data_IF_136378082462
#
_entry.id   IF_136378082462
#
_cell.length_a   1.000
_cell.length_b   1.000
_cell.length_c   1.000
_cell.angle_alpha   90.00
_cell.angle_beta   90.00
_cell.angle_gamma   90.00
#
_symmetry.space_group_name_H-M   'P 1'
#
loop_
_entity.id
_entity.type
_entity.pdbx_description
1 polymer ?
#
# COMPACT_ATOMS: atom_id res chain seq x y z
N UNK A 1 2.48 0.63 18.69
CA UNK A 1 3.21 -0.47 18.76
C UNK A 1 4.60 -0.23 17.89
N UNK A 2 6.14 -0.04 18.22
CA UNK A 2 7.26 0.01 17.21
C UNK A 2 7.04 -0.71 16.14
N UNK A 3 6.98 -1.97 15.90
CA UNK A 3 6.86 -2.64 15.05
C UNK A 3 5.91 -2.33 13.86
N UNK A 4 4.39 -2.03 14.30
CA UNK A 4 3.44 -2.03 13.12
C UNK A 4 3.89 -0.16 12.65
N UNK A 5 4.83 0.50 13.10
CA UNK A 5 5.19 1.79 13.02
C UNK A 5 6.08 1.19 11.65
N UNK A 6 7.01 0.23 12.16
CA UNK A 6 8.19 -0.34 11.35
C UNK A 6 8.14 -0.81 10.38
N UNK A 7 6.70 -1.33 9.99
CA UNK A 7 6.05 -2.37 8.88
C UNK A 7 5.57 -0.88 8.12
N UNK A 8 4.52 -0.08 8.72
CA UNK A 8 3.72 1.11 7.86
C UNK A 8 4.81 1.75 7.13
N UNK A 9 6.51 2.44 7.71
CA UNK A 9 7.50 3.29 6.77
C UNK A 9 7.65 1.89 5.95
N UNK A 10 7.79 0.89 6.09
CA UNK A 10 8.62 0.15 5.05
C UNK A 10 7.58 0.10 3.63
N UNK A 11 6.15 -0.35 4.00
CA UNK A 11 5.21 -0.15 2.99
C UNK A 11 5.35 0.86 2.52
N UNK A 12 5.39 2.31 3.05
CA UNK A 12 5.31 3.47 2.54
C UNK A 12 6.48 3.75 1.59
N UNK A 13 7.46 3.82 1.93
CA UNK A 13 9.01 3.79 1.38
C UNK A 13 8.79 2.95 0.03
N UNK A 14 8.13 1.78 0.38
CA UNK A 14 8.34 0.84 -1.07
C UNK A 14 7.39 0.72 -1.93
N UNK A 15 6.29 1.40 -1.44
CA UNK A 15 5.37 1.72 -2.71
C UNK A 15 5.72 3.63 -3.40
N UNK A 16 5.84 4.08 -2.48
CA UNK A 16 6.43 5.55 -3.15
C UNK A 16 7.54 5.37 -4.30
N UNK A 17 8.86 4.61 -3.89
CA UNK A 17 9.90 4.37 -4.45
C UNK A 17 9.36 3.36 -5.70
N UNK A 18 8.83 3.80 -7.13
CA UNK A 18 9.00 3.25 -8.32
C UNK A 18 10.46 2.67 -8.91
N UNK A 19 11.04 2.21 -8.36
CA UNK A 19 11.86 1.39 -9.79
C UNK A 19 11.67 0.59 -10.77
N UNK A 20 11.59 0.29 -11.65
CA UNK A 20 10.97 -0.73 -12.83
C UNK A 20 11.40 -1.88 -12.70
N UNK A 21 11.16 -3.29 -12.38
CA UNK A 21 11.45 -4.55 -12.17
C UNK A 21 11.80 -4.26 -10.80
N UNK A 22 12.11 -3.71 -10.01
CA UNK A 22 12.75 -4.19 -8.43
C UNK A 22 12.38 -5.44 -7.77
N UNK A 23 10.99 -5.45 -7.86
CA UNK A 23 10.79 -6.63 -7.20
C UNK A 23 11.17 -8.22 -8.09
N UNK A 24 11.54 -7.77 -9.09
CA UNK A 24 11.57 -9.17 -9.58
C UNK A 24 13.47 -9.38 -9.42
N UNK A 25 14.32 -8.37 -9.66
CA UNK A 25 15.66 -8.31 -9.21
C UNK A 25 15.72 -8.45 -8.20
N UNK A 26 15.18 -8.35 -6.96
CA UNK A 26 15.30 -8.90 -5.66
C UNK A 26 15.01 -10.73 -5.35
N UNK A 27 14.27 -10.71 -6.28
CA UNK A 27 13.76 -12.36 -5.86
C UNK A 27 14.48 -13.07 -6.94
N UNK A 28 15.43 -12.94 -7.93
CA UNK A 28 15.88 -12.98 -8.64
C UNK A 28 17.26 -13.43 -7.72
N UNK A 29 17.83 -12.51 -6.87
CA UNK A 29 18.91 -12.61 -6.37
C UNK A 29 18.68 -13.65 -4.57
N UNK A 30 17.43 -13.43 -4.61
CA UNK A 30 17.04 -14.06 -3.03
C UNK A 30 17.55 -15.99 -3.99
N UNK A 31 16.01 -16.47 -5.03
CA UNK A 31 17.25 -17.44 -5.65
C UNK A 31 18.21 -18.06 -5.57
N UNK A 32 19.34 -17.19 -5.95
CA UNK A 32 20.67 -17.75 -5.74
C UNK A 32 21.00 -17.44 -5.17
N UNK A 33 20.26 -16.56 -3.25
CA UNK A 33 21.59 -17.13 -2.36
C UNK A 33 20.77 -18.35 -1.78
N UNK A 34 19.53 -18.53 -2.03
CA UNK A 34 19.14 -19.76 -1.61
C UNK A 34 19.76 -20.92 -2.08
N UNK A 35 19.90 -20.87 -3.06
CA UNK A 35 20.64 -21.94 -3.74
C UNK A 35 22.66 -22.27 -3.46
N UNK A 36 22.68 -21.18 -3.28
CA UNK A 36 24.23 -20.90 -2.72
C UNK A 36 24.33 -21.47 -1.46
N UNK A 37 23.25 -21.46 -0.22
CA UNK A 37 23.20 -21.74 0.81
C UNK A 37 22.56 -23.44 1.21
N UNK A 38 22.02 -23.99 0.39
CA UNK A 38 21.99 -25.15 0.15
C UNK A 38 22.25 -26.04 1.12
N UNK A 39 23.43 -25.99 1.07
CA UNK A 39 24.36 -27.11 2.25
C UNK A 39 24.04 -26.51 3.95
N UNK A 40 23.78 -24.99 3.84
CA UNK A 40 23.18 -24.89 5.60
C UNK A 40 21.95 -25.03 5.87
N UNK A 41 21.06 -25.13 4.42
CA UNK A 41 19.84 -25.87 5.11
C UNK A 41 19.43 -27.09 5.35
N UNK A 42 20.00 -28.03 4.09
CA UNK A 42 20.34 -29.41 4.73
C UNK A 42 21.23 -29.97 6.00
N UNK A 43 22.00 -28.73 6.32
CA UNK A 43 21.90 -29.18 7.56
C UNK A 43 21.17 -28.61 8.80
N UNK A 44 20.46 -27.85 8.80
CA UNK A 44 19.74 -27.27 9.50
C UNK A 44 18.23 -28.84 9.52
N UNK A 45 18.08 -29.10 8.40
CA UNK A 45 16.53 -29.86 7.96
C UNK A 45 17.05 -31.01 9.08
N UNK A 46 18.46 -31.88 8.78
CA UNK A 46 18.68 -32.83 9.74
C UNK A 46 19.14 -32.64 11.31
N UNK A 47 19.44 -31.62 11.55
CA UNK A 47 19.32 -31.04 12.98
C UNK A 47 18.09 -31.06 13.42
N UNK A 48 16.72 -30.52 12.79
CA UNK A 48 16.04 -30.17 13.29
C UNK A 48 14.86 -31.45 13.24
N UNK A 49 15.55 -32.26 12.41
CA UNK A 49 14.57 -33.63 12.07
C UNK A 49 13.38 -33.50 11.33
N UNK A 50 13.69 -32.38 10.61
CA UNK A 50 12.25 -31.85 9.77
C UNK A 50 12.20 -33.00 8.43
N UNK A 51 10.41 -32.80 8.61
CA UNK A 51 10.45 -33.65 7.27
C UNK A 51 10.13 -33.09 6.25
N UNK A 52 11.15 -32.16 5.61
CA UNK A 52 10.57 -31.50 4.14
C UNK A 52 12.15 -32.00 3.65
N UNK A 53 12.34 -31.58 2.20
CA UNK A 53 13.86 -31.16 1.75
C UNK A 53 13.99 -29.59 1.12
N UNK A 54 15.31 -29.60 0.76
CA UNK A 54 15.96 -28.42 0.30
C UNK A 54 15.32 -28.20 -1.17
N UNK A 55 14.80 -29.16 -1.49
CA UNK A 55 14.29 -28.86 -3.17
C UNK A 55 12.75 -29.03 -2.43
N UNK A 56 12.22 -28.92 -1.56
CA UNK A 56 10.48 -28.34 -1.46
C UNK A 56 10.42 -26.55 -1.37
N UNK A 57 11.81 -26.20 -0.17
CA UNK A 57 11.91 -25.06 -0.21
C UNK A 57 12.10 -24.29 -1.23
N UNK A 58 12.81 -24.64 -2.33
CA UNK A 58 12.99 -24.39 -3.72
C UNK A 58 12.15 -24.66 -4.44
N UNK A 59 11.30 -25.19 -4.58
CA UNK A 59 10.06 -25.63 -5.20
C UNK A 59 9.12 -24.64 -4.90
N UNK A 60 8.89 -24.13 -3.28
CA UNK A 60 7.95 -23.40 -2.60
C UNK A 60 8.16 -21.88 -3.43
N UNK A 61 9.14 -21.64 -3.41
CA UNK A 61 9.86 -20.54 -3.92
C UNK A 61 9.33 -19.59 -5.55
N UNK A 62 9.31 -21.25 -6.32
CA UNK A 62 9.56 -21.21 -7.50
C UNK A 62 8.10 -21.06 -7.95
N UNK A 63 7.08 -21.79 -7.23
CA UNK A 63 5.83 -21.34 -7.52
C UNK A 63 5.64 -20.16 -7.37
N UNK A 64 5.53 -19.76 -6.22
CA UNK A 64 5.10 -18.36 -5.84
C UNK A 64 5.81 -17.04 -6.96
N UNK A 65 6.88 -17.68 -7.33
CA UNK A 65 8.03 -16.61 -8.32
C UNK A 65 6.75 -16.46 -9.52
N UNK A 66 6.23 -17.45 -9.82
CA UNK A 66 5.14 -17.95 -11.09
C UNK A 66 4.27 -17.12 -10.90
N UNK A 67 3.67 -17.23 -9.75
CA UNK A 67 2.29 -16.22 -9.70
C UNK A 67 2.66 -14.94 -10.41
N UNK A 68 1.06 -14.48 -11.04
CA UNK A 68 0.71 -13.55 -11.64
C UNK A 68 0.66 -12.15 -10.56
N UNK A 69 1.59 -11.30 -11.11
CA UNK A 69 1.60 -9.95 -10.36
C UNK A 69 1.17 -8.72 -10.98
N UNK A 70 0.35 -8.19 -9.96
CA UNK A 70 -0.82 -7.26 -10.43
C UNK A 70 -0.01 -5.84 -10.31
N UNK A 71 0.71 -5.54 -9.75
CA UNK A 71 1.33 -4.71 -9.10
C UNK A 71 1.51 -3.13 -10.34
N UNK A 72 0.49 -2.38 -10.43
CA UNK A 72 0.59 -1.55 -11.65
C UNK A 72 0.26 -2.06 -12.73
N UNK A 73 -0.08 -3.12 -13.17
CA UNK A 73 -0.12 -3.48 -14.47
C UNK A 73 -1.46 -2.70 -15.32
N UNK A 74 -2.29 -2.51 -14.74
CA UNK A 74 -3.50 -1.82 -15.55
C UNK A 74 -3.39 -0.02 -15.21
N UNK A 75 -2.99 0.20 -15.91
CA UNK A 75 -2.78 2.28 -15.64
C UNK A 75 -3.87 2.63 -16.84
N UNK A 76 -4.85 2.44 -17.66
CA UNK A 76 -5.87 2.46 -18.21
C UNK A 76 -6.69 2.83 -17.65
N UNK A 77 -6.38 4.48 -17.51
CA UNK A 77 -7.38 5.29 -16.66
C UNK A 77 -8.31 5.62 -18.29
N UNK A 78 -9.68 5.68 -17.82
CA UNK A 78 -10.90 6.63 -18.61
C UNK A 78 -11.34 7.36 -18.27
N UNK A 79 -10.81 8.29 -19.84
CA UNK A 79 -11.33 9.42 -19.58
C UNK A 79 -12.52 9.70 -20.05
N UNK A 80 -13.17 10.71 -19.03
CA UNK A 80 -14.19 11.32 -18.76
C UNK A 80 -14.01 12.48 -19.64
N UNK A 81 -15.48 13.33 -19.56
CA UNK A 81 -15.60 14.60 -20.31
C UNK A 81 -14.42 15.75 -18.87
N UNK A 82 -14.49 15.29 -17.48
CA UNK A 82 -14.05 16.20 -16.67
C UNK A 82 -12.69 15.51 -15.54
N UNK A 83 -12.78 14.24 -15.91
CA UNK A 83 -11.64 13.34 -15.22
C UNK A 83 -11.27 12.55 -16.26
N UNK A 84 -10.08 11.62 -15.58
CA UNK A 84 -9.42 10.18 -15.64
C UNK A 84 -10.20 9.92 -14.47
N UNK A 85 -10.74 8.63 -14.58
CA UNK A 85 -10.68 6.98 -13.42
C UNK A 85 -10.63 6.15 -14.30
N UNK A 86 -10.53 5.36 -13.10
CA UNK A 86 -10.11 3.68 -13.18
C UNK A 86 -10.12 2.86 -12.36
N UNK A 87 -10.06 1.79 -12.18
CA UNK A 87 -9.84 0.77 -11.09
C UNK A 87 -8.55 -0.06 -11.11
N UNK A 88 -8.17 -0.06 -9.98
CA UNK A 88 -6.63 -0.53 -10.17
C UNK A 88 -6.47 -1.95 -8.88
N UNK A 89 -5.48 -2.77 -8.89
CA UNK A 89 -5.30 -3.30 -8.31
C UNK A 89 -4.29 -2.89 -7.35
N UNK A 90 -4.45 -2.71 -5.96
CA UNK A 90 -3.32 -2.17 -5.34
C UNK A 90 -3.27 -3.00 -4.06
N UNK A 91 -1.95 -3.35 -3.43
CA UNK A 91 -1.33 -3.82 -2.27
C UNK A 91 -2.49 -3.66 -0.61
N UNK A 92 -2.35 -4.41 0.13
CA UNK A 92 -3.40 -3.87 1.00
C UNK A 92 -2.76 -3.12 2.00
N UNK A 93 -1.67 -3.49 2.05
CA UNK A 93 -0.57 -3.01 3.43
C UNK A 93 0.04 -4.06 3.98
N UNK A 94 -0.40 -4.03 5.51
CA UNK A 94 0.47 -4.71 6.05
C UNK A 94 -0.46 -6.45 6.38
N UNK A 95 0.30 -7.47 6.09
CA UNK A 95 -0.80 -8.47 6.16
C UNK A 95 0.44 -9.44 7.31
N UNK A 96 -0.69 -9.96 8.08
CA UNK A 96 -0.17 -11.07 9.24
C UNK A 96 -0.74 -12.22 8.38
N UNK A 97 0.39 -13.24 8.72
CA UNK A 97 -0.09 -14.85 8.16
C UNK A 97 0.54 -15.47 9.25
N UNK A 98 -0.73 -16.52 9.81
CA UNK A 98 -0.45 -17.33 10.59
C UNK A 98 0.11 -18.43 10.46
N UNK A 99 1.27 -19.04 10.27
CA UNK A 99 1.83 -20.64 9.86
C UNK A 99 2.63 -21.06 10.52
N UNK A 100 3.04 -22.34 10.82
CA UNK A 100 4.82 -22.75 11.53
C UNK A 100 5.18 -23.33 10.54
N UNK A 101 4.73 -23.58 8.74
CA UNK A 101 5.21 -24.05 8.05
C UNK A 101 6.04 -22.85 7.00
N UNK A 102 7.25 -23.85 7.09
CA UNK A 102 8.28 -22.72 6.08
C UNK A 102 8.01 -22.81 4.68
N UNK A 103 6.92 -23.83 3.87
CA UNK A 103 6.84 -23.49 2.47
C UNK A 103 5.84 -22.14 2.65
N UNK A 104 5.10 -22.05 3.07
CA UNK A 104 3.83 -21.22 3.03
C UNK A 104 4.92 -20.17 3.80
N UNK A 105 5.21 -19.77 4.49
CA UNK A 105 6.10 -18.50 4.94
C UNK A 105 7.02 -17.90 3.65
N UNK A 106 7.78 -18.41 2.57
CA UNK A 106 8.44 -18.73 1.44
C UNK A 106 7.17 -17.99 0.45
N UNK A 107 6.24 -18.76 0.17
CA UNK A 107 4.91 -18.07 -0.85
C UNK A 107 4.91 -17.41 -0.48
N UNK A 108 4.26 -16.73 0.84
CA UNK A 108 3.93 -15.43 1.38
C UNK A 108 5.32 -14.10 1.32
N UNK A 109 6.45 -14.83 1.87
CA UNK A 109 7.44 -13.39 1.63
C UNK A 109 7.80 -13.23 0.36
N UNK A 110 7.72 -14.05 -1.09
CA UNK A 110 7.43 -13.77 -2.09
C UNK A 110 5.99 -13.04 -2.87
N UNK A 111 5.38 -13.41 -2.30
CA UNK A 111 3.70 -12.79 -2.72
C UNK A 111 4.23 -11.36 -2.47
N UNK A 112 4.39 -11.42 -1.05
CA UNK A 112 4.46 -9.91 -0.30
C UNK A 112 5.50 -8.81 -0.97
N UNK A 113 7.13 -9.47 -1.79
CA UNK A 113 7.70 -8.29 -2.39
C UNK A 113 7.41 -8.15 -3.57
N UNK A 114 6.70 -9.07 -4.16
CA UNK A 114 5.94 -8.83 -5.55
C UNK A 114 4.75 -8.40 -5.45
N UNK A 115 4.29 -7.55 -4.54
CA UNK A 115 2.87 -6.82 -3.85
C UNK A 115 3.21 -5.70 -3.52
N UNK A 116 4.14 -5.46 -3.47
CA UNK A 116 4.69 -4.48 -2.19
C UNK A 116 3.87 -4.33 -0.87
N UNK A 117 3.11 -5.66 -0.33
CA UNK A 117 2.99 -5.72 0.85
C UNK A 117 4.00 -5.92 1.92
N UNK A 118 3.64 -5.28 3.08
CA UNK A 118 4.61 -6.06 3.82
C UNK A 118 4.00 -7.01 4.76
N UNK A 119 4.85 -7.87 4.99
CA UNK A 119 4.36 -9.68 5.75
C UNK A 119 5.48 -9.85 6.64
N UNK A 120 4.08 -10.32 7.72
CA UNK A 120 4.17 -10.79 9.20
C UNK A 120 3.88 -11.71 9.53
N UNK A 121 4.73 -13.20 9.26
CA UNK A 121 4.58 -14.45 10.05
C UNK A 121 4.24 -14.25 11.33
N UNK A 122 3.20 -15.01 12.02
CA UNK A 122 2.70 -15.42 13.39
C UNK A 122 2.96 -16.78 13.41
N UNK A 123 3.94 -17.07 14.89
CA UNK A 123 4.08 -18.74 14.75
C UNK A 123 3.82 -19.14 16.17
N UNK A 124 2.87 -19.58 16.02
CA UNK A 124 2.61 -20.36 17.28
C UNK A 124 3.58 -21.24 18.14
N UNK A 125 4.43 -21.61 16.90
CA UNK A 125 5.66 -23.04 17.52
C UNK A 125 6.98 -22.06 17.15
N UNK A 126 7.05 -20.68 18.07
CA UNK A 126 8.14 -19.94 17.74
C UNK A 126 9.25 -20.36 18.11
N UNK A 127 10.54 -20.45 17.11
CA UNK A 127 12.47 -20.84 17.60
C UNK A 127 12.70 -20.24 16.96
N UNK A 128 13.89 -19.21 17.44
CA UNK A 128 14.71 -18.85 16.62
C UNK A 128 15.73 -19.40 15.97
N UNK A 129 16.03 -20.62 16.05
CA UNK A 129 16.84 -21.60 15.39
C UNK A 129 15.64 -22.51 14.14
N UNK A 130 15.17 -21.77 13.31
CA UNK A 130 14.01 -22.70 12.52
C UNK A 130 14.76 -22.44 10.87
N UNK A 131 14.01 -23.04 10.10
CA UNK A 131 13.97 -23.04 8.36
C UNK A 131 13.26 -22.02 7.97
N UNK A 132 12.15 -21.57 9.02
CA UNK A 132 11.62 -20.09 8.67
C UNK A 132 12.65 -19.22 8.93
N UNK A 133 13.31 -19.23 9.95
CA UNK A 133 14.17 -17.75 10.67
C UNK A 133 15.52 -17.68 9.54
N UNK A 134 15.88 -18.94 9.35
CA UNK A 134 16.65 -19.08 7.89
C UNK A 134 16.53 -18.59 6.50
N UNK A 135 15.25 -18.41 6.53
CA UNK A 135 14.60 -18.25 5.31
C UNK A 135 14.77 -16.35 5.37
N UNK A 136 14.11 -16.48 6.14
CA UNK A 136 13.89 -14.41 6.89
C UNK A 136 15.13 -13.67 6.44
N UNK A 137 16.17 -14.46 6.77
CA UNK A 137 17.69 -14.11 7.04
C UNK A 137 17.87 -13.67 5.64
N UNK A 138 17.62 -14.65 4.92
CA UNK A 138 18.57 -14.87 3.20
C UNK A 138 17.11 -13.62 2.83
N UNK A 139 16.15 -13.62 2.75
CA UNK A 139 15.21 -12.43 2.30
C UNK A 139 15.68 -11.20 2.53
N UNK A 140 15.83 -10.80 4.15
CA UNK A 140 15.79 -9.43 4.25
C UNK A 140 17.23 -8.85 3.88
N UNK A 141 18.31 -10.06 4.13
CA UNK A 141 19.69 -9.32 3.81
C UNK A 141 19.84 -9.12 1.97
N UNK A 142 19.00 -9.86 1.14
CA UNK A 142 18.49 -9.46 0.04
C UNK A 142 17.88 -8.04 -0.11
N UNK A 143 16.69 -7.44 0.52
CA UNK A 143 15.88 -6.67 1.23
C UNK A 143 16.72 -5.21 0.52
N UNK A 144 17.58 -5.40 1.53
CA UNK A 144 18.65 -4.24 2.07
C UNK A 144 19.53 -3.83 1.14
N UNK A 145 20.16 -4.92 -0.08
CA UNK A 145 20.75 -4.70 -0.58
C UNK A 145 20.70 -3.94 -1.91
N UNK A 146 19.22 -4.14 -2.07
CA UNK A 146 18.31 -3.36 -2.96
C UNK A 146 17.48 -1.99 -2.20
N UNK A 147 18.35 -1.71 -1.18
CA UNK A 147 17.60 -0.69 -0.65
C UNK A 147 16.13 -0.90 -0.04
N UNK A 148 15.31 -2.10 -0.02
CA UNK A 148 14.62 -1.88 0.82
C UNK A 148 14.69 -2.29 2.20
N UNK A 149 13.59 -1.85 2.83
CA UNK A 149 13.53 -1.98 4.52
C UNK A 149 13.61 -3.28 4.57
N UNK A 150 14.14 -4.33 5.56
CA UNK A 150 14.22 -5.46 6.35
C UNK A 150 13.31 -5.78 7.09
N UNK A 151 12.52 -4.52 7.73
CA UNK A 151 11.04 -4.71 8.12
C UNK A 151 9.88 -5.09 7.26
N UNK A 152 10.46 -5.11 6.10
CA UNK A 152 9.11 -5.82 4.79
C UNK A 152 8.42 -6.98 5.08
N UNK A 153 9.54 -7.68 5.91
CA UNK A 153 8.89 -9.13 6.21
C UNK A 153 9.63 -9.34 7.08
N UNK A 154 8.92 -10.01 8.30
CA UNK A 154 8.57 -10.11 9.77
C UNK A 154 8.14 -11.89 10.18
N UNK A 155 9.12 -12.41 11.10
CA UNK A 155 8.23 -13.50 11.55
C UNK A 155 8.59 -12.73 12.88
N UNK A 156 7.40 -13.41 13.82
CA UNK A 156 6.95 -12.71 15.08
C UNK A 156 6.33 -14.42 15.90
N UNK A 157 6.64 -14.59 17.48
CA UNK A 157 5.79 -15.16 18.21
C UNK A 157 4.27 -14.69 18.18
N UNK A 158 3.26 -15.53 17.82
CA UNK A 158 1.45 -15.66 18.08
C UNK A 158 1.59 -14.52 19.24
N UNK A 159 1.77 -14.18 20.22
CA UNK A 159 1.62 -13.69 21.75
C UNK A 159 2.21 -12.66 21.17
N UNK A 160 3.15 -12.14 20.87
CA UNK A 160 3.53 -10.44 20.27
C UNK A 160 2.66 -9.95 19.00
N UNK A 161 2.07 -10.27 18.59
CA UNK A 161 1.35 -10.25 17.55
C UNK A 161 0.04 -9.08 17.46
N UNK A 162 -0.11 -8.19 17.59
CA UNK A 162 -1.35 -7.42 17.69
C UNK A 162 -2.07 -7.41 16.19
N UNK A 163 -3.06 -8.61 16.37
CA UNK A 163 -3.64 -8.72 15.28
C UNK A 163 -5.02 -7.14 15.03
N UNK A 164 -5.14 -6.59 15.31
CA UNK A 164 -5.92 -5.57 15.59
C UNK A 164 -5.43 -4.03 15.06
N UNK A 165 -3.78 -4.30 14.83
CA UNK A 165 -3.26 -3.24 13.86
C UNK A 165 -2.98 -3.47 12.69
N UNK A 166 -3.45 -4.65 11.85
CA UNK A 166 -2.92 -5.19 10.76
C UNK A 166 -3.75 -5.11 9.84
N UNK A 167 -3.83 -5.16 8.81
CA UNK A 167 -4.61 -4.30 7.46
C UNK A 167 -5.14 -5.61 6.96
N UNK A 168 -5.11 -7.16 7.20
CA UNK A 168 -5.22 -8.47 6.78
C UNK A 168 -4.43 -9.37 8.09
N UNK A 169 -5.47 -10.23 8.16
CA UNK A 169 -5.00 -11.55 9.10
C UNK A 169 -5.51 -12.72 8.23
N UNK A 170 -4.99 -13.46 7.48
CA UNK A 170 -4.43 -14.73 7.19
C UNK A 170 -4.35 -15.47 8.08
N UNK A 171 -5.32 -16.99 8.04
CA UNK A 171 -5.43 -17.82 8.94
C UNK A 171 -5.29 -18.99 8.31
N UNK A 172 -3.88 -20.20 8.42
CA UNK A 172 -3.79 -21.09 7.43
C UNK A 172 -3.91 -22.31 8.38
N UNK A 173 -5.58 -22.93 8.05
CA UNK A 173 -5.46 -24.53 8.54
C UNK A 173 -6.31 -25.48 7.45
N UNK A 174 -5.51 -27.08 8.28
CA UNK A 174 -5.70 -27.46 6.91
C UNK A 174 -5.71 -27.33 5.43
N UNK A 175 -4.75 -26.95 4.51
CA UNK A 175 -4.98 -26.22 3.63
C UNK A 175 -5.88 -25.40 2.97
N UNK A 176 -7.02 -24.58 4.03
CA UNK A 176 -7.98 -24.00 3.72
C UNK A 176 -7.22 -22.55 4.57
N UNK A 177 -7.36 -21.11 3.72
CA UNK A 177 -6.84 -19.94 4.20
C UNK A 177 -8.27 -19.35 4.84
N UNK A 178 -7.93 -18.77 5.76
CA UNK A 178 -9.59 -18.24 6.88
C UNK A 178 -8.83 -16.74 6.34
N UNK A 179 -9.40 -15.61 5.94
CA UNK A 179 -9.44 -14.73 5.63
C UNK A 179 -10.20 -13.31 6.80
N UNK A 180 -9.58 -12.50 7.69
CA UNK A 180 -10.31 -11.64 8.25
C UNK A 180 -9.91 -10.49 8.14
N UNK A 181 -10.28 -9.45 7.12
CA UNK A 181 -9.98 -7.76 6.93
C UNK A 181 -11.02 -7.09 7.99
N UNK A 182 -10.25 -5.74 7.98
CA UNK A 182 -10.77 -4.60 8.78
C UNK A 182 -11.85 -4.31 7.87
N UNK A 183 -13.22 -3.80 8.25
CA UNK A 183 -14.41 -3.74 7.37
C UNK A 183 -13.91 -1.49 7.19
N UNK A 184 -14.57 -1.66 5.84
CA UNK A 184 -14.14 -0.14 5.91
C UNK A 184 -15.69 0.61 6.40
N UNK A 185 -15.04 1.86 7.08
CA UNK A 185 -16.16 2.84 7.55
C UNK A 185 -16.69 3.75 7.13
N UNK A 186 -18.14 4.05 7.51
CA UNK A 186 -19.02 5.62 6.75
C UNK A 186 -18.51 6.42 7.67
N UNK A 187 -17.47 6.70 8.97
CA UNK A 187 -17.50 7.72 9.57
C UNK A 187 -16.96 9.00 8.29
N UNK A 188 -17.82 10.44 8.59
CA UNK A 188 -17.33 11.26 7.61
C UNK A 188 -15.73 12.44 8.65
N UNK A 189 -15.09 12.33 7.92
CA UNK A 189 -14.20 13.04 8.49
C UNK A 189 -13.89 14.30 7.87
N UNK A 190 -13.38 15.33 8.31
CA UNK A 190 -12.54 16.87 7.00
C UNK A 190 -11.29 16.76 7.87
N UNK A 191 -10.48 16.32 7.06
CA UNK A 191 -9.17 17.15 7.30
C UNK A 191 -8.59 18.49 6.62
N UNK A 192 -7.95 19.12 7.51
CA UNK A 192 -7.46 20.56 7.28
C UNK A 192 -6.45 20.63 7.77
N UNK A 193 -5.77 20.69 6.41
CA UNK A 193 -4.07 21.14 6.50
C UNK A 193 -3.41 22.71 5.91
N UNK A 194 -4.19 23.37 5.19
CA UNK A 194 -4.05 24.30 5.29
C UNK A 194 -5.50 25.51 5.49
N UNK A 195 -5.57 26.66 6.40
CA UNK A 195 -6.33 27.27 6.72
C UNK A 195 -6.84 28.28 4.80
N UNK A 196 -6.19 28.36 4.28
CA UNK A 196 -6.24 29.27 2.88
C UNK A 196 -7.90 28.85 2.44
N UNK A 197 -8.22 27.34 2.27
CA UNK A 197 -9.72 27.57 2.11
C UNK A 197 -10.81 27.56 3.14
N UNK A 198 -10.61 28.30 4.35
CA UNK A 198 -11.66 28.52 5.13
C UNK A 198 -12.80 28.58 5.07
N UNK A 199 -13.17 30.07 4.36
CA UNK A 199 -14.41 30.27 3.37
C UNK A 199 -15.15 28.77 2.72
N UNK A 200 -14.16 27.95 2.10
CA UNK A 200 -14.90 26.63 1.63
C UNK A 200 -15.21 25.82 2.72
N UNK A 201 -14.37 25.34 3.65
CA UNK A 201 -14.48 24.63 4.57
C UNK A 201 -15.68 24.72 5.43
N UNK A 202 -15.77 25.80 5.25
CA UNK A 202 -17.19 26.58 6.45
C UNK A 202 -18.29 26.37 5.71
N UNK A 203 -18.60 26.52 4.29
CA UNK A 203 -19.63 26.36 3.41
C UNK A 203 -19.95 24.34 3.32
N UNK A 204 -18.75 24.29 3.65
CA UNK A 204 -19.12 22.66 3.62
C UNK A 204 -20.08 22.20 4.84
N UNK A 205 -19.18 22.78 5.93
CA UNK A 205 -19.25 22.11 7.26
C UNK A 205 -21.26 22.60 7.94
N UNK A 206 -21.56 23.69 6.86
CA UNK A 206 -22.74 24.06 7.19
C UNK A 206 -23.77 23.62 6.10
N UNK A 207 -23.46 22.67 5.11
CA UNK A 207 -24.40 21.86 4.21
C UNK A 207 -24.27 20.67 4.98
N UNK A 208 -23.20 19.94 5.60
CA UNK A 208 -23.15 18.64 6.08
C UNK A 208 -24.48 18.92 7.35
N UNK A 209 -23.78 19.55 8.26
CA UNK A 209 -25.00 19.95 9.51
C UNK A 209 -26.43 20.37 8.88
N UNK A 210 -26.62 20.91 7.83
CA UNK A 210 -27.99 21.26 7.91
C UNK A 210 -28.37 19.38 6.78
N UNK A 211 -27.69 18.53 6.29
CA UNK A 211 -28.63 17.41 6.12
C UNK A 211 -28.12 16.02 6.85
N UNK A 212 -27.70 17.26 8.45
CA UNK A 212 -27.87 16.22 9.61
C UNK A 212 -26.72 14.87 9.56
N UNK A 213 -25.42 15.10 8.49
CA UNK A 213 -24.71 14.42 8.42
C UNK A 213 -23.58 14.49 9.45
N UNK A 214 -23.37 13.50 10.83
CA UNK A 214 -22.39 13.31 11.41
C UNK A 214 -20.76 13.42 10.70
N UNK A 215 -20.44 14.10 11.45
CA UNK A 215 -18.64 14.42 11.15
C UNK A 215 -17.66 14.71 11.84
N UNK A 216 -16.41 14.83 11.88
CA UNK A 216 -15.15 14.70 12.88
C UNK A 216 -14.20 16.17 11.59
N UNK A 217 -14.14 17.33 12.57
CA UNK A 217 -13.15 18.09 11.73
C UNK A 217 -11.51 17.77 12.56
N UNK A 218 -10.51 17.61 12.32
CA UNK A 218 -9.25 17.36 12.19
C UNK A 218 -8.12 18.28 11.66
N UNK A 219 -7.28 18.75 12.45
CA UNK A 219 -6.23 19.86 11.79
C UNK A 219 -4.97 18.89 11.92
N UNK A 220 -4.23 19.20 10.81
CA UNK A 220 -2.67 18.76 10.99
C UNK A 220 -2.33 18.36 9.20
N UNK A 221 -0.99 18.15 9.09
CA UNK A 221 -0.16 17.19 7.95
C UNK A 221 -0.76 16.41 7.35
N UNK A 222 -0.86 16.29 6.19
CA UNK A 222 -0.81 15.11 5.26
C UNK A 222 -0.85 13.36 5.86
N UNK A 223 0.67 14.02 6.45
CA UNK A 223 0.97 12.62 6.81
C UNK A 223 -0.26 11.74 7.94
N UNK A 224 -0.27 12.63 9.58
CA UNK A 224 -0.99 12.80 9.60
C UNK A 224 -2.89 12.01 9.47
N UNK A 225 -3.07 12.79 8.65
CA UNK A 225 -4.55 12.56 7.52
C UNK A 225 -3.97 10.40 7.25
N UNK A 226 -3.77 10.33 6.74
CA UNK A 226 -2.69 9.01 6.09
C UNK A 226 -2.84 8.07 7.25
N UNK A 227 -2.56 8.31 8.45
CA UNK A 227 -2.05 7.44 9.54
C UNK A 227 -3.98 7.75 9.89
N UNK A 228 -4.89 8.20 9.96
CA UNK A 228 -5.81 8.39 10.68
C UNK A 228 -6.84 7.51 9.10
N UNK A 229 -6.83 7.90 7.79
CA UNK A 229 -7.35 7.06 7.44
C UNK A 229 -7.37 5.69 6.97
N UNK A 230 -5.66 4.90 7.44
CA UNK A 230 -5.59 3.86 7.75
C UNK A 230 -5.92 2.90 8.46
N UNK A 231 -6.39 3.85 9.69
CA UNK A 231 -7.04 2.97 11.39
C UNK A 231 -8.73 3.26 10.88
N UNK A 232 -8.74 4.11 10.13
CA UNK A 232 -10.74 4.29 10.40
C UNK A 232 -11.00 3.26 8.82
N UNK A 233 -10.01 3.01 7.87
CA UNK A 233 -10.29 2.93 6.47
C UNK A 233 -11.89 2.94 5.90
N UNK A 234 -11.56 4.80 5.73
CA UNK A 234 -13.14 5.00 5.53
C UNK A 234 -13.28 4.56 4.00
N UNK A 235 -14.48 4.15 3.25
CA UNK A 235 -14.75 3.90 1.87
C UNK A 235 -14.58 4.74 0.97
N UNK A 236 -14.36 6.34 1.21
CA UNK A 236 -13.75 7.16 0.47
C UNK A 236 -13.23 8.17 1.13
N UNK A 237 -12.26 8.95 0.25
CA UNK A 237 -11.26 9.61 0.40
C UNK A 237 -11.24 10.59 -0.67
N UNK A 238 -10.76 12.00 -0.53
CA UNK A 238 -11.35 13.30 -1.30
C UNK A 238 -10.10 14.07 -0.75
N UNK A 239 -8.76 14.58 -1.27
CA UNK A 239 -7.87 15.20 -1.46
C UNK A 239 -8.03 16.28 -2.29
N UNK A 240 -7.73 17.88 -1.89
CA UNK A 240 -7.66 18.95 -2.68
C UNK A 240 -6.43 19.30 -2.74
N UNK A 241 -5.64 19.78 -4.05
CA UNK A 241 -4.08 20.00 -3.96
C UNK A 241 -3.94 19.93 -5.10
N UNK A 242 -2.84 21.38 -5.23
CA UNK A 242 -2.16 21.04 -6.69
C UNK A 242 -1.19 20.66 -6.55
N UNK A 243 -0.39 20.51 -5.62
CA UNK A 243 1.10 20.16 -6.05
C UNK A 243 0.55 17.86 -6.16
N UNK A 244 1.29 17.94 -7.44
CA UNK A 244 0.87 17.22 -7.69
C UNK A 244 2.19 15.67 -7.01
N UNK A 245 2.77 15.86 -6.00
CA UNK A 245 3.29 14.91 -5.13
C UNK A 245 2.93 14.48 -3.78
N UNK A 246 2.16 16.17 -3.50
CA UNK A 246 0.88 15.22 -2.33
C UNK A 246 0.35 14.27 -3.33
N UNK A 247 -0.70 14.71 -4.42
CA UNK A 247 -1.80 14.17 -4.77
C UNK A 247 -0.78 12.49 -4.65
N UNK A 248 0.18 12.25 -5.82
CA UNK A 248 0.87 10.92 -5.80
C UNK A 248 0.73 9.96 -4.62
N UNK A 249 1.40 10.83 -3.53
CA UNK A 249 1.52 10.34 -2.08
C UNK A 249 0.22 9.62 -1.73
N UNK A 250 -0.73 10.92 -1.86
CA UNK A 250 -1.79 10.53 -1.44
C UNK A 250 -3.03 9.08 -1.93
N UNK A 251 -2.78 9.45 -3.78
CA UNK A 251 -3.25 8.18 -4.24
C UNK A 251 -2.59 6.72 -4.08
N UNK A 252 -1.51 6.66 -3.43
CA UNK A 252 -1.16 5.68 -3.25
C UNK A 252 -1.14 5.33 -1.84
N UNK A 253 -0.96 5.81 -0.86
CA UNK A 253 -0.66 5.09 0.21
C UNK A 253 -1.93 5.62 1.00
N UNK A 254 -3.35 6.25 0.61
CA UNK A 254 -4.38 6.30 1.02
C UNK A 254 -5.28 4.81 1.21
N UNK A 255 -5.14 4.39 1.97
CA UNK A 255 -5.84 2.76 2.38
C UNK A 255 -7.71 2.82 2.37
N UNK A 256 -7.96 3.23 1.19
CA UNK A 256 -9.36 3.59 0.91
C UNK A 256 -9.99 2.81 -0.35
N UNK A 257 -11.32 2.50 -0.69
CA UNK A 257 -11.89 1.65 -1.57
C UNK A 257 -11.73 2.69 -2.99
N UNK A 258 -12.42 3.83 -2.63
CA UNK A 258 -12.54 4.76 -3.31
C UNK A 258 -11.68 6.13 -3.15
N UNK A 259 -10.26 6.55 -3.50
CA UNK A 259 -9.25 7.32 -3.51
C UNK A 259 -9.05 8.69 -4.58
N UNK A 260 -9.55 9.98 -4.48
CA UNK A 260 -10.21 11.37 -5.60
C UNK A 260 -8.96 12.15 -5.22
N UNK A 261 -8.24 12.66 -6.12
CA UNK A 261 -7.62 14.22 -6.35
C UNK A 261 -8.76 15.29 -6.71
N UNK A 262 -8.54 16.33 -6.38
CA UNK A 262 -9.90 17.28 -6.72
C UNK A 262 -11.16 16.98 -7.28
N UNK A 263 -11.47 15.97 -6.73
CA UNK A 263 -12.56 15.67 -7.12
C UNK A 263 -13.92 15.13 -6.02
N UNK A 264 -14.93 14.83 -6.19
CA UNK A 264 -16.47 14.81 -5.37
C UNK A 264 -16.53 13.09 -5.20
N UNK A 265 -16.32 12.97 -3.28
CA UNK A 265 -16.97 11.49 -3.66
C UNK A 265 -18.49 11.21 -3.85
N UNK A 266 -19.12 12.28 -4.53
CA UNK A 266 -20.47 11.69 -5.10
C UNK A 266 -20.18 10.14 -6.01
N UNK A 267 -18.95 10.40 -6.33
CA UNK A 267 -18.45 9.09 -7.49
C UNK A 267 -17.82 8.05 -6.52
N UNK A 268 -17.88 7.77 -6.01
CA UNK A 268 -17.47 6.74 -4.99
C UNK A 268 -18.64 5.82 -5.27
N UNK A 269 -18.01 4.89 -5.19
CA UNK A 269 -19.06 3.02 -5.91
C UNK A 269 -18.73 2.11 -4.62
N UNK A 270 -19.39 1.52 -4.27
CA UNK A 270 -19.03 0.08 -3.90
C UNK A 270 -18.75 -0.90 -4.68
N UNK A 271 -16.99 -1.18 -4.33
CA UNK A 271 -16.47 -1.86 -4.88
C UNK A 271 -16.52 -3.40 -3.67
N UNK A 272 -16.12 -4.21 -4.77
CA UNK A 272 -15.69 -5.72 -4.57
C UNK A 272 -14.67 -5.84 -4.22
N UNK A 273 -14.02 -6.40 -2.76
CA UNK A 273 -13.08 -5.61 -2.69
C UNK A 273 -11.43 -5.96 -3.07
N UNK A 274 -12.19 -7.20 -3.10
CA UNK A 274 -10.74 -8.72 -3.16
C UNK A 274 -10.08 -8.92 -4.85
N UNK A 275 -8.96 -8.52 -5.09
CA UNK A 275 -8.93 -8.90 -6.49
C UNK A 275 -8.03 -10.87 -5.70
N UNK A 276 -7.17 -10.75 -4.96
CA UNK A 276 -6.49 -12.22 -4.26
C UNK A 276 -6.18 -11.41 -2.97
N UNK A 277 -5.50 -12.54 -2.46
CA UNK A 277 -4.91 -12.32 -1.05
C UNK A 277 -3.50 -11.38 -0.51
N UNK A 278 -3.67 -10.48 -1.97
CA UNK A 278 -2.30 -9.38 -2.10
C UNK A 278 -2.97 -8.26 -2.61
N UNK A 279 -4.33 -8.01 -3.15
CA UNK A 279 -4.23 -7.07 -3.83
C UNK A 279 -6.10 -6.76 -3.51
N UNK A 280 -6.21 -5.30 -3.02
CA UNK A 280 -7.75 -4.72 -3.33
C UNK A 280 -7.51 -4.21 -4.64
N UNK A 281 -9.44 -4.27 -4.95
CA UNK A 281 -9.68 -3.20 -6.10
C UNK A 281 -9.93 -1.29 -5.57
N UNK A 282 -9.21 -0.65 -6.07
CA UNK A 282 -9.34 0.57 -5.88
C UNK A 282 -9.36 1.45 -7.22
N UNK A 283 -10.72 2.30 -6.82
CA UNK A 283 -11.14 3.49 -7.88
C UNK A 283 -10.52 4.61 -7.50
N UNK A 284 -9.88 4.96 -8.57
CA UNK A 284 -8.87 6.51 -8.07
C UNK A 284 -9.07 6.82 -9.32
N UNK A 285 -9.31 8.63 -8.95
CA UNK A 285 -9.66 9.71 -10.29
C UNK A 285 -9.29 10.72 -9.79
N UNK A 286 -9.36 11.36 -11.03
CA UNK A 286 -8.12 12.52 -10.99
C UNK A 286 -8.59 13.62 -11.90
N UNK A 287 -8.50 15.29 -11.90
CA UNK A 287 -8.79 15.71 -13.13
C UNK A 287 -8.45 15.25 -14.22
N UNK A 288 -9.03 15.70 -15.29
CA UNK A 288 -8.54 15.30 -17.16
C UNK A 288 -7.06 16.39 -17.73
N UNK A 289 -7.15 17.31 -16.79
CA UNK A 289 -5.69 18.04 -17.25
C UNK A 289 -6.53 19.37 -17.71
N UNK A 290 -7.99 19.67 -17.80
CA UNK A 290 -8.43 20.99 -17.79
C UNK A 290 -8.22 21.93 -16.46
N UNK A 291 -8.47 23.17 -16.13
CA UNK A 291 -7.77 23.66 -14.94
C UNK A 291 -8.68 23.65 -14.24
N UNK A 292 -8.73 23.25 -13.41
CA UNK A 292 -10.34 22.81 -12.58
C UNK A 292 -10.06 24.98 -12.09
N UNK A 293 -10.85 25.42 -12.54
CA UNK A 293 -11.33 26.83 -12.03
C UNK A 293 -12.21 26.64 -11.15
N UNK A 294 -11.52 26.54 -9.21
CA UNK A 294 -12.09 26.19 -8.24
C UNK A 294 -13.32 27.13 -8.33
N UNK A 295 -13.44 28.11 -8.94
CA UNK A 295 -14.67 29.27 -8.96
C UNK A 295 -15.56 28.37 -10.11
N UNK A 296 -15.37 28.09 -11.17
CA UNK A 296 -16.11 27.65 -12.23
C UNK A 296 -16.68 26.32 -11.48
N UNK A 297 -15.73 25.25 -11.04
CA UNK A 297 -16.74 23.98 -10.56
C UNK A 297 -17.05 24.39 -9.26
N UNK A 298 -16.82 25.11 -8.38
CA UNK A 298 -18.20 25.87 -7.41
C UNK A 298 -19.08 26.76 -7.87
N UNK A 299 -18.89 27.39 -8.87
CA UNK A 299 -19.91 27.49 -10.05
C UNK A 299 -20.93 26.74 -10.66
N UNK A 300 -20.39 25.45 -11.36
CA UNK A 300 -20.77 24.32 -12.03
C UNK A 300 -21.90 23.18 -10.81
N UNK A 301 -20.97 23.17 -9.82
CA UNK A 301 -21.48 22.43 -8.49
C UNK A 301 -22.65 23.13 -8.25
N UNK A 302 -22.82 24.83 -7.57
CA UNK A 302 -24.33 25.46 -7.53
C UNK A 302 -24.70 25.89 -8.27
N UNK A 303 -24.66 25.80 -9.78
CA UNK A 303 -25.39 25.76 -10.72
C UNK A 303 -26.03 24.39 -11.31
N UNK A 304 -25.89 23.29 -11.07
CA UNK A 304 -26.49 22.29 -11.17
C UNK A 304 -27.59 21.92 -10.14
N UNK A 305 -27.08 22.40 -9.53
CA UNK A 305 -28.34 22.53 -8.67
C UNK A 305 -29.71 23.84 -9.14
N UNK A 306 -28.90 24.61 -9.73
CA UNK A 306 -29.82 25.90 -10.02
C UNK A 306 -30.54 25.72 -11.18
N UNK A 307 -29.98 25.12 -11.64
CA UNK A 307 -30.12 24.47 -13.66
C UNK A 307 -31.46 23.44 -13.32
N UNK A 308 -31.99 22.93 -12.67
CA UNK A 308 -33.22 22.29 -12.42
C UNK A 308 -34.59 23.31 -12.05
N UNK A 309 -34.12 24.38 -12.07
CA UNK A 309 -35.05 25.56 -12.18
C UNK A 309 -35.06 26.90 -13.13
N UNK A 310 -34.11 26.46 -13.90
CA UNK A 310 -33.91 27.46 -15.32
C UNK A 310 -33.59 26.46 -16.78
N UNK A 311 -34.53 25.54 -16.67
CA UNK A 311 -34.53 25.40 -18.08
C UNK A 311 -35.87 25.94 -19.31
N UNK A 312 -35.48 27.45 -18.71
CA UNK A 312 -36.82 28.39 -19.24
C UNK A 312 -36.64 29.33 -20.10
N UNK A 313 -34.62 29.71 -20.17
CA UNK A 313 -34.84 30.86 -21.27
C UNK A 313 -33.44 30.85 -21.50
N UNK A 314 -32.89 31.22 -22.69
CA UNK A 314 -32.11 31.59 -23.73
C UNK A 314 -30.75 30.70 -24.06
N UNK A 315 -30.80 29.92 -24.89
CA UNK A 315 -30.73 29.88 -26.17
C UNK A 315 -30.17 31.55 -26.22
N UNK A 316 -28.64 31.61 -26.56
CA UNK A 316 -27.97 32.14 -27.81
C UNK A 316 -25.79 32.33 -27.23
N UNK A 317 -25.83 32.03 -28.52
CA UNK A 317 -24.39 32.32 -29.14
C UNK A 317 -23.08 31.94 -28.42
N UNK A 318 -22.55 31.23 -29.22
CA UNK A 318 -20.78 31.83 -29.65
C UNK A 318 -19.81 30.86 -28.75
N UNK A 319 -18.99 29.96 -29.30
CA UNK A 319 -17.97 29.80 -30.20
C UNK A 319 -16.38 29.89 -29.83
N UNK A 320 -15.59 28.91 -29.84
CA UNK A 320 -13.79 28.81 -30.02
C UNK A 320 -12.71 29.71 -29.16
N UNK A 321 -12.11 28.90 -28.90
CA UNK A 321 -11.05 27.81 -29.81
C UNK A 321 -9.58 27.25 -28.74
N UNK A 322 -9.21 26.24 -28.59
CA UNK A 322 -8.20 26.31 -27.77
C UNK A 322 -6.70 26.08 -28.98
N UNK A 323 -5.35 26.34 -28.39
CA UNK A 323 -3.94 25.99 -28.66
C UNK A 323 -2.71 26.64 -27.84
N UNK A 324 -2.00 26.09 -27.43
CA UNK A 324 -1.16 24.70 -27.78
C UNK A 324 0.55 24.68 -26.45
N UNK A 325 0.85 23.50 -25.87
CA UNK A 325 1.80 23.16 -26.06
C UNK A 325 2.82 24.12 -25.40
N UNK A 326 3.84 23.51 -24.30
CA UNK A 326 4.57 22.25 -23.63
C UNK A 326 6.04 22.17 -23.50
N UNK A 327 6.46 21.29 -22.86
CA UNK A 327 8.36 20.91 -22.92
C UNK A 327 8.92 21.64 -21.62
N UNK A 328 9.00 21.36 -20.10
CA UNK A 328 10.26 21.52 -19.40
C UNK A 328 9.14 20.51 -18.00
N UNK A 329 10.14 19.44 -18.31
CA UNK A 329 11.00 19.19 -16.84
C UNK A 329 11.48 17.90 -17.01
N UNK A 330 12.67 17.82 -18.25
CA UNK A 330 13.41 16.67 -18.34
C UNK A 330 14.66 17.08 -17.19
N UNK A 331 14.69 17.57 -16.05
CA UNK A 331 15.65 18.25 -15.23
C UNK A 331 15.91 17.96 -13.72
N UNK A 332 14.70 17.24 -13.27
CA UNK A 332 14.22 16.74 -12.14
C UNK A 332 15.19 15.33 -11.80
N UNK A 333 15.48 14.69 -12.61
CA UNK A 333 15.91 13.57 -12.37
C UNK A 333 17.48 13.17 -12.07
N UNK A 334 18.53 14.45 -11.48
CA UNK A 334 19.83 14.20 -11.14
C UNK A 334 20.14 14.67 -10.47
N UNK A 335 19.02 14.66 -9.18
CA UNK A 335 19.12 15.45 -7.47
C UNK A 335 18.82 14.45 -6.02
N UNK A 336 18.12 13.35 -6.61
CA UNK A 336 17.80 12.64 -5.62
C UNK A 336 18.74 11.55 -5.11
N UNK A 337 20.15 11.36 -4.88
CA UNK A 337 21.20 10.78 -4.35
C UNK A 337 20.99 10.69 -3.22
N UNK A 338 21.01 11.79 -1.91
CA UNK A 338 21.13 11.70 -0.77
C UNK A 338 20.42 12.19 0.34
N UNK A 339 20.21 10.64 0.48
CA UNK A 339 19.92 10.50 2.33
C UNK A 339 19.95 9.02 2.40
N UNK A 340 20.93 8.36 2.86
CA UNK A 340 21.31 7.54 3.45
C UNK A 340 20.89 7.75 5.27
N UNK A 341 19.17 7.45 5.17
CA UNK A 341 18.55 7.32 6.73
C UNK A 341 19.33 5.74 7.44
N UNK A 342 19.44 5.50 8.49
CA UNK A 342 20.15 4.98 9.07
C UNK A 342 18.63 4.17 9.34
N UNK A 343 18.43 2.50 8.96
CA UNK A 343 17.50 1.86 9.35
C UNK A 343 17.37 1.62 10.62
N UNK A 344 16.13 1.47 11.05
CA UNK A 344 15.91 1.27 12.52
C UNK A 344 15.13 -0.27 12.46
N UNK A 345 15.81 -1.06 12.54
CA UNK A 345 15.63 -2.97 12.30
C UNK A 345 14.86 -3.43 13.71
N UNK A 346 13.89 -4.02 13.24
CA UNK A 346 13.17 -4.89 14.46
C UNK A 346 14.02 -5.32 15.30
N UNK A 347 13.49 -5.38 17.04
CA UNK A 347 14.55 -5.94 17.58
C UNK A 347 14.70 -8.03 17.55
N UNK A 348 13.80 -8.15 17.01
CA UNK A 348 13.61 -9.97 16.41
C UNK A 348 14.41 -10.55 15.52
N UNK A 349 14.58 -9.55 14.58
CA UNK A 349 15.61 -9.52 13.56
C UNK A 349 17.37 -9.59 14.04
N UNK A 350 17.73 -9.11 14.84
CA UNK A 350 18.92 -8.86 15.48
C UNK A 350 19.19 -10.47 16.33
N UNK A 351 17.79 -10.80 16.86
CA UNK A 351 18.05 -12.10 18.12
C UNK A 351 18.00 -13.14 17.14
N UNK A 352 17.19 -12.98 16.30
CA UNK A 352 17.58 -14.43 14.98
C UNK A 352 18.72 -14.57 14.33
N UNK A 353 19.42 -13.12 13.54
CA UNK A 353 20.37 -12.77 12.83
C UNK A 353 21.51 -13.45 13.72
N UNK A 354 21.94 -13.05 15.20
CA UNK A 354 23.02 -13.76 16.12
C UNK A 354 22.48 -15.16 16.20
N UNK A 355 21.81 -15.49 16.58
CA UNK A 355 21.71 -16.92 16.81
C UNK A 355 21.75 -18.20 15.25
N UNK A 356 21.64 -17.87 13.97
CA UNK A 356 21.95 -18.25 13.00
C UNK A 356 23.13 -18.08 12.52
N UNK A 357 23.65 -16.76 12.70
CA UNK A 357 24.93 -16.62 12.28
C UNK A 357 25.83 -16.93 12.55
N UNK A 358 25.74 -17.68 14.19
CA UNK A 358 26.79 -18.19 15.12
C UNK A 358 27.28 -19.44 14.30
N UNK A 359 25.97 -20.35 13.86
CA UNK A 359 25.92 -21.62 13.27
C UNK A 359 26.60 -21.94 12.02
N UNK A 360 26.27 -20.84 11.30
CA UNK A 360 26.08 -21.18 9.46
C UNK A 360 27.28 -20.06 8.89
N UNK A 361 27.39 -19.04 9.79
CA UNK A 361 27.91 -17.76 8.81
C UNK A 361 29.30 -17.59 9.57
N UNK A 362 30.17 -18.18 10.58
CA UNK A 362 31.18 -17.88 10.78
C UNK A 362 32.19 -18.47 9.74
N UNK A 363 33.20 -16.98 9.30
CA UNK A 363 33.99 -17.08 8.56
C UNK A 363 35.14 -17.10 9.34
#
# INVERSE_FOLDING_TARGET
MEEIKLLNDAFRIYNLNYIPDLSKRVLDYILLRLIDNKENFEKMIEMLKEDISFNDILNAFKEAYKENDFYKKSNNYKQGTDYYSGDFPVPIGNIVVETNNVVDVIKYFVGGIKSRNTITISQTEYYELSLSNMTLIIFVEALAKFNISRNTLMILPFEECVYEEFDEIIELEDDKASIKQKSFSSKNIIYIENHIFDSEIKIEINRLKNQNINFEIIDGALESALEKIKSEKPKGVAIYTKDPNIAYNFITLANSQNVFVNSSLLNAEELNDKTNKFYYKKKIMYPSGQEINLEEYYKEYTNKFREIKTDLFAREKINKNVKEENEEIKKEIENSNETSLIEVVNPWYKRIFEKIKKLFFRK
#
